data_IF_112109983341
#
_entry.id   IF_112109983341
#
_cell.length_a   1.000
_cell.length_b   1.000
_cell.length_c   1.000
_cell.angle_alpha   90.00
_cell.angle_beta   90.00
_cell.angle_gamma   90.00
#
_symmetry.space_group_name_H-M   'P 1'
#
loop_
_entity.id
_entity.type
_entity.pdbx_description
1 polymer ?
#
# COMPACT_ATOMS: atom_id res chain seq x y z
N UNK A 1 57.39 62.47 -24.90
CA UNK A 1 56.20 62.60 -25.79
C UNK A 1 55.81 60.94 -26.16
N UNK A 2 55.88 60.24 -25.06
CA UNK A 2 55.59 58.73 -25.37
C UNK A 2 53.89 58.33 -25.32
N UNK A 3 53.33 57.99 -26.24
CA UNK A 3 51.96 58.17 -26.09
C UNK A 3 51.84 56.59 -26.19
N UNK A 4 51.14 56.34 -24.75
CA UNK A 4 50.48 55.09 -24.23
C UNK A 4 49.43 54.84 -25.06
N UNK A 5 48.46 54.75 -25.68
CA UNK A 5 47.03 54.74 -25.67
C UNK A 5 46.97 53.86 -27.42
N UNK A 6 48.18 53.09 -27.75
CA UNK A 6 48.05 52.39 -29.20
C UNK A 6 48.16 50.76 -28.98
N UNK A 7 47.62 50.08 -27.55
CA UNK A 7 47.94 49.16 -27.95
C UNK A 7 46.54 48.56 -26.60
N UNK A 8 45.12 48.81 -26.43
CA UNK A 8 44.51 48.74 -26.17
C UNK A 8 43.32 47.68 -27.75
N UNK A 9 43.66 46.94 -28.16
CA UNK A 9 42.32 46.41 -29.11
C UNK A 9 41.17 46.10 -28.06
N UNK A 10 40.18 46.07 -28.42
CA UNK A 10 38.75 46.13 -27.76
C UNK A 10 38.48 44.44 -27.52
N UNK A 11 38.21 44.06 -26.65
CA UNK A 11 38.03 42.71 -26.69
C UNK A 11 37.18 42.17 -27.20
N UNK A 12 36.96 40.78 -28.45
CA UNK A 12 36.14 41.37 -29.04
C UNK A 12 35.28 39.83 -28.26
N UNK A 13 33.90 40.66 -28.59
CA UNK A 13 32.57 39.91 -27.50
C UNK A 13 32.12 38.30 -28.71
N UNK A 14 32.67 38.20 -29.79
CA UNK A 14 32.22 37.28 -30.55
C UNK A 14 32.55 36.09 -29.94
N UNK A 15 32.10 35.25 -29.16
CA UNK A 15 31.95 33.94 -28.43
C UNK A 15 31.42 33.84 -26.84
N UNK A 16 30.85 35.23 -26.34
CA UNK A 16 30.47 34.90 -25.38
C UNK A 16 28.71 34.49 -25.68
N UNK A 17 28.26 33.37 -25.32
CA UNK A 17 27.29 32.55 -25.72
C UNK A 17 26.53 32.94 -24.18
N UNK A 18 25.28 34.01 -24.65
CA UNK A 18 24.60 34.28 -23.42
C UNK A 18 24.17 32.82 -23.01
N UNK A 19 24.59 32.13 -21.62
CA UNK A 19 23.70 30.82 -20.97
C UNK A 19 22.23 31.71 -20.33
N UNK A 20 21.33 31.43 -21.21
CA UNK A 20 19.92 31.67 -20.15
C UNK A 20 19.70 31.31 -19.38
N UNK A 21 20.12 32.50 -17.98
CA UNK A 21 19.43 31.48 -16.41
C UNK A 21 18.33 30.74 -16.78
N UNK A 22 18.32 30.49 -16.13
CA UNK A 22 16.80 29.74 -15.76
C UNK A 22 16.04 30.91 -15.69
N UNK A 23 14.21 30.68 -16.36
CA UNK A 23 13.45 31.43 -16.43
C UNK A 23 12.66 31.75 -15.22
N UNK A 24 12.54 33.57 -15.09
CA UNK A 24 12.29 34.02 -14.10
C UNK A 24 10.87 33.39 -13.44
N UNK A 25 10.66 32.72 -13.90
CA UNK A 25 9.15 31.89 -13.37
C UNK A 25 9.36 30.43 -13.28
N UNK A 26 10.35 30.02 -13.05
CA UNK A 26 10.83 28.74 -13.24
C UNK A 26 11.06 28.25 -11.29
N UNK A 27 10.92 29.04 -10.24
CA UNK A 27 10.93 29.42 -9.09
C UNK A 27 9.64 29.02 -8.67
N UNK A 28 8.47 30.09 -9.12
CA UNK A 28 7.23 30.61 -8.74
C UNK A 28 6.50 29.40 -9.17
N UNK A 29 7.11 28.26 -10.69
CA UNK A 29 6.67 27.14 -10.73
C UNK A 29 7.04 25.82 -9.86
N UNK A 30 7.98 26.02 -9.66
CA UNK A 30 8.13 25.02 -8.75
C UNK A 30 7.81 24.97 -7.59
N UNK A 31 7.90 25.98 -6.90
CA UNK A 31 7.01 26.16 -5.53
C UNK A 31 5.58 25.92 -5.80
N UNK A 32 5.09 26.33 -6.64
CA UNK A 32 3.60 26.05 -7.09
C UNK A 32 3.23 24.32 -7.30
N UNK A 33 4.31 23.75 -7.69
CA UNK A 33 4.25 22.25 -7.68
C UNK A 33 4.23 21.99 -6.74
N UNK A 34 5.58 22.21 -6.36
CA UNK A 34 5.51 21.70 -4.42
C UNK A 34 4.38 21.47 -3.51
N UNK A 35 3.42 22.54 -3.43
CA UNK A 35 2.57 22.91 -3.23
C UNK A 35 1.05 21.47 -3.49
N UNK A 36 1.67 22.14 -4.85
CA UNK A 36 0.14 20.62 -5.52
C UNK A 36 0.71 19.37 -4.82
N UNK A 37 1.88 18.96 -4.20
CA UNK A 37 2.64 17.58 -4.22
C UNK A 37 1.68 17.30 -2.86
N UNK A 38 2.04 18.31 -2.27
CA UNK A 38 2.26 19.14 -0.50
C UNK A 38 0.82 18.06 -0.31
N UNK A 39 -0.52 18.80 -0.81
CA UNK A 39 -1.86 18.88 -0.69
C UNK A 39 -2.27 18.12 -1.65
N UNK A 40 -1.87 17.07 -2.19
CA UNK A 40 -2.11 15.62 -3.16
C UNK A 40 -1.70 14.63 -1.84
N UNK A 41 -0.76 15.00 -0.49
CA UNK A 41 -0.36 13.92 0.17
C UNK A 41 -1.46 13.90 1.20
N UNK A 42 -1.45 15.14 1.44
CA UNK A 42 -2.11 15.49 2.41
C UNK A 42 -3.82 14.74 2.39
N UNK A 43 -4.87 15.42 1.34
CA UNK A 43 -5.98 14.93 1.05
C UNK A 43 -5.73 13.22 0.58
N UNK A 44 -4.64 12.40 0.38
CA UNK A 44 -4.78 11.05 0.68
C UNK A 44 -4.83 10.07 1.72
N UNK A 45 -3.68 11.33 2.94
CA UNK A 45 -3.91 10.96 3.93
C UNK A 45 -5.27 10.77 4.70
N UNK A 46 -5.69 12.04 4.54
CA UNK A 46 -6.88 12.33 4.99
C UNK A 46 -7.95 11.57 4.44
N UNK A 47 -8.51 10.86 3.34
CA UNK A 47 -9.22 9.86 2.40
C UNK A 47 -8.68 8.04 3.23
N UNK A 48 -7.75 7.99 3.64
CA UNK A 48 -7.12 6.84 3.88
C UNK A 48 -8.14 7.02 5.90
N UNK A 49 -7.52 7.94 6.67
CA UNK A 49 -8.17 8.28 7.49
C UNK A 49 -9.71 8.33 7.97
N UNK A 50 -10.39 8.17 7.25
CA UNK A 50 -11.47 8.68 7.10
C UNK A 50 -12.14 6.89 6.71
N UNK A 51 -11.74 6.45 5.57
CA UNK A 51 -11.72 5.15 5.05
C UNK A 51 -11.66 4.26 6.33
N UNK A 52 -10.74 4.42 7.30
CA UNK A 52 -10.23 3.36 8.18
C UNK A 52 -11.22 3.34 9.39
N UNK A 53 -11.75 5.09 9.88
CA UNK A 53 -12.65 5.47 10.53
C UNK A 53 -14.08 4.48 9.94
N UNK A 54 -14.28 4.78 8.94
CA UNK A 54 -15.53 3.79 8.31
C UNK A 54 -15.59 2.46 8.84
N UNK A 55 -14.56 2.03 8.10
CA UNK A 55 -14.73 0.83 9.08
C UNK A 55 -14.23 0.55 10.20
N UNK A 56 -13.53 1.04 10.98
CA UNK A 56 -13.65 0.35 12.33
C UNK A 56 -15.52 0.45 12.78
N UNK A 57 -15.98 1.69 12.54
CA UNK A 57 -17.58 2.11 12.77
C UNK A 57 -18.10 0.74 12.03
N UNK A 58 -18.39 0.54 10.85
CA UNK A 58 -18.83 -0.78 10.99
C UNK A 58 -18.39 -2.14 11.01
N UNK A 59 -17.12 -2.22 11.66
CA UNK A 59 -17.14 -3.85 12.82
C UNK A 59 -17.37 -3.11 14.61
N UNK A 60 -17.30 -2.05 14.79
CA UNK A 60 -17.72 -1.92 16.02
C UNK A 60 -16.84 -2.09 17.13
N UNK A 61 -16.70 -3.63 17.11
CA UNK A 61 -15.53 -4.24 18.45
C UNK A 61 -15.20 -5.49 16.95
N UNK A 62 -14.04 -5.88 17.96
CA UNK A 62 -13.32 -7.36 17.24
C UNK A 62 -14.51 -8.77 17.84
N UNK A 63 -14.47 -9.51 17.37
CA UNK A 63 -15.54 -10.29 17.80
C UNK A 63 -14.90 -11.40 18.90
N UNK A 64 -15.91 -11.95 19.32
CA UNK A 64 -15.45 -12.77 20.66
C UNK A 64 -15.01 -14.22 20.04
N UNK A 65 -13.85 -15.36 20.80
CA UNK A 65 -13.55 -16.47 20.55
C UNK A 65 -15.00 -16.92 19.88
N UNK A 66 -14.49 -17.51 18.73
CA UNK A 66 -16.24 -18.67 17.98
C UNK A 66 -17.23 -17.42 17.67
N UNK A 67 -16.57 -16.04 17.58
CA UNK A 67 -17.70 -15.59 17.34
C UNK A 67 -17.49 -14.96 16.05
N UNK A 68 -18.54 -14.75 15.11
CA UNK A 68 -18.72 -13.98 13.85
C UNK A 68 -19.26 -12.62 13.72
N UNK A 69 -18.77 -11.80 13.11
CA UNK A 69 -19.71 -10.49 12.77
C UNK A 69 -19.57 -10.73 11.31
N UNK A 70 -20.78 -10.50 11.02
CA UNK A 70 -21.54 -10.08 9.53
C UNK A 70 -21.57 -8.74 8.84
N UNK A 71 -21.14 -8.52 7.98
CA UNK A 71 -21.14 -7.14 7.49
C UNK A 71 -21.09 -6.60 5.95
N UNK A 72 -21.81 -5.85 5.83
CA UNK A 72 -21.51 -5.08 4.60
C UNK A 72 -20.72 -3.58 4.50
N UNK A 73 -19.89 -3.93 3.23
CA UNK A 73 -19.76 -2.20 2.70
C UNK A 73 -20.06 -1.58 1.92
N UNK A 74 -20.22 -0.62 2.28
CA UNK A 74 -20.47 0.50 1.20
C UNK A 74 -19.18 0.44 0.03
N UNK A 75 -19.13 1.96 -0.10
CA UNK A 75 -17.84 2.09 -1.46
C UNK A 75 -17.52 3.21 -0.57
N UNK A 76 -17.46 3.38 1.08
CA UNK A 76 -16.84 4.30 1.76
C UNK A 76 -15.32 3.59 2.43
N UNK A 77 -15.28 2.76 2.43
CA UNK A 77 -14.41 2.18 2.64
C UNK A 77 -13.56 0.68 1.67
N UNK A 78 -12.43 0.80 1.92
CA UNK A 78 -12.30 -0.89 1.12
C UNK A 78 -11.59 -1.98 1.79
N UNK A 79 -11.55 -3.72 1.35
CA UNK A 79 -11.26 -4.23 2.18
C UNK A 79 -9.56 -4.35 3.14
N UNK A 80 -8.55 -3.32 2.25
CA UNK A 80 -7.88 -3.09 2.99
C UNK A 80 -7.63 -1.74 4.40
N UNK A 81 -8.88 -1.01 4.04
CA UNK A 81 -9.00 -0.01 5.30
C UNK A 81 -9.89 -0.72 6.32
N UNK A 82 -10.70 -2.45 6.30
CA UNK A 82 -11.34 -2.80 7.29
C UNK A 82 -9.87 -3.45 7.83
N UNK A 83 -8.97 -4.11 7.28
CA UNK A 83 -7.62 -4.74 7.64
C UNK A 83 -6.96 -3.80 8.60
N UNK A 84 -6.72 -2.57 8.16
CA UNK A 84 -6.18 -1.43 8.73
C UNK A 84 -7.03 -1.24 10.60
N UNK A 85 -8.12 -1.37 10.29
CA UNK A 85 -9.36 -0.93 11.34
C UNK A 85 -8.80 -2.38 12.10
N UNK A 86 -9.13 -3.46 11.76
CA UNK A 86 -8.81 -4.38 12.58
C UNK A 86 -7.25 -4.96 13.36
N UNK A 87 -6.51 -4.29 12.67
CA UNK A 87 -5.01 -4.22 13.08
C UNK A 87 -4.72 -3.02 14.65
N UNK A 88 -5.69 -2.08 14.36
CA UNK A 88 -5.63 -0.92 14.98
C UNK A 88 -6.64 -1.85 16.55
N UNK A 89 -7.62 -2.13 16.34
CA UNK A 89 -8.06 -2.80 17.21
C UNK A 89 -7.89 -4.09 17.77
N UNK A 90 -7.03 -4.59 17.46
CA UNK A 90 -6.25 -5.86 18.22
C UNK A 90 -5.03 -5.07 19.22
N UNK A 91 -4.70 -4.04 18.82
CA UNK A 91 -3.71 -3.19 20.18
C UNK A 91 -3.16 -4.49 20.47
N UNK A 92 -1.91 -4.76 19.71
CA UNK A 92 -1.05 -5.52 19.64
C UNK A 92 -0.55 -6.08 18.48
N UNK A 93 0.73 -6.43 18.30
CA UNK A 93 1.75 -6.86 17.07
C UNK A 93 1.02 -8.00 16.63
N UNK A 94 0.67 -7.48 15.28
CA UNK A 94 0.52 -9.05 14.41
C UNK A 94 1.45 -9.87 14.42
N UNK A 95 1.81 -11.17 14.48
CA UNK A 95 2.93 -12.02 14.32
C UNK A 95 3.25 -12.37 13.06
N UNK A 96 1.64 -12.67 12.43
CA UNK A 96 1.81 -13.12 10.77
C UNK A 96 0.53 -12.89 10.32
N UNK A 97 0.84 -11.99 9.03
CA UNK A 97 -0.63 -11.79 7.71
C UNK A 97 -0.80 -12.60 6.68
N UNK A 98 -1.55 -13.07 6.55
CA UNK A 98 -1.68 -14.06 5.23
C UNK A 98 -2.27 -13.41 4.39
N UNK A 99 -2.03 -12.67 3.54
CA UNK A 99 -3.16 -12.13 2.84
C UNK A 99 -3.51 -13.07 1.34
N UNK A 100 -4.78 -13.18 1.32
CA UNK A 100 -5.44 -13.96 -0.27
C UNK A 100 -5.76 -13.14 -1.18
N UNK A 101 -5.46 -12.50 -2.33
CA UNK A 101 -6.57 -11.69 -3.56
C UNK A 101 -6.52 -11.65 -4.74
N UNK A 102 -7.23 -11.36 -5.21
CA UNK A 102 -7.20 -11.30 -6.91
C UNK A 102 -6.25 -10.34 -7.16
N UNK A 103 -6.01 -8.75 -6.67
CA UNK A 103 -4.75 -7.92 -7.43
C UNK A 103 -4.87 -7.17 -6.00
N UNK A 104 -3.74 -6.21 -5.80
CA UNK A 104 -3.18 -5.66 -5.21
C UNK A 104 -2.90 -3.84 -5.41
N UNK A 105 -2.17 -2.95 -4.86
CA UNK A 105 -1.91 -1.50 -5.69
C UNK A 105 -1.33 -1.07 -4.75
N UNK A 106 -0.57 -0.12 -5.22
CA UNK A 106 0.95 0.64 -5.02
C UNK A 106 0.34 1.52 -3.39
N UNK A 107 -1.03 1.96 -2.96
CA UNK A 107 -0.83 2.72 -1.77
C UNK A 107 -1.36 1.77 -0.92
N UNK A 108 -1.85 0.69 -0.79
CA UNK A 108 -1.81 -0.53 0.16
C UNK A 108 -0.57 -1.39 0.12
N UNK A 109 0.20 -1.24 -0.69
CA UNK A 109 1.40 -1.76 -0.61
C UNK A 109 2.48 -1.22 0.35
N UNK A 110 2.59 0.33 0.38
CA UNK A 110 3.26 1.38 0.58
C UNK A 110 2.47 1.36 2.31
N UNK A 111 1.26 1.54 2.55
CA UNK A 111 0.51 1.17 3.33
C UNK A 111 1.45 -0.14 4.54
N UNK A 112 1.00 -1.38 4.19
CA UNK A 112 1.46 -2.54 4.19
C UNK A 112 2.93 -2.07 4.74
N UNK A 113 3.85 -1.72 3.79
CA UNK A 113 5.26 -1.49 4.38
C UNK A 113 5.57 -0.94 5.33
N UNK A 114 4.95 0.66 5.17
CA UNK A 114 4.48 1.35 6.80
C UNK A 114 4.48 0.34 8.28
N UNK A 115 3.75 -0.49 8.27
CA UNK A 115 3.30 -1.22 8.96
C UNK A 115 4.20 -2.37 9.65
N UNK A 116 5.09 -3.05 8.60
CA UNK A 116 6.38 -3.54 8.81
C UNK A 116 7.41 -2.97 9.40
N UNK A 117 7.42 -1.97 8.76
CA UNK A 117 8.94 -0.93 9.07
C UNK A 117 8.44 -0.40 10.34
N UNK A 118 7.30 -0.69 10.99
CA UNK A 118 7.11 0.03 12.46
C UNK A 118 6.83 -1.76 13.38
N UNK A 119 7.02 -2.34 13.31
CA UNK A 119 7.03 -3.83 13.35
C UNK A 119 6.07 -4.13 14.09
N UNK A 120 4.72 -3.22 13.39
CA UNK A 120 3.25 -3.77 13.98
C UNK A 120 2.87 -5.18 12.99
N UNK A 121 3.43 -5.20 12.12
CA UNK A 121 3.50 -6.41 11.58
C UNK A 121 4.61 -7.14 11.60
N UNK A 122 5.07 -9.06 12.05
CA UNK A 122 6.28 -9.27 11.84
C UNK A 122 6.77 -10.18 10.29
N UNK A 123 5.57 -10.62 9.77
CA UNK A 123 5.17 -11.79 8.66
C UNK A 123 4.41 -11.46 8.16
N UNK A 124 4.14 -11.39 6.67
CA UNK A 124 3.38 -11.34 5.65
C UNK A 124 3.43 -12.58 4.87
N UNK A 125 2.33 -13.03 4.32
CA UNK A 125 2.41 -13.77 3.20
C UNK A 125 1.73 -12.69 2.44
N UNK A 126 1.59 -12.50 1.13
CA UNK A 126 0.78 -11.86 -0.14
C UNK A 126 0.94 -13.12 -1.14
N UNK A 127 -0.22 -13.20 -1.14
CA UNK A 127 -0.86 -14.16 -2.13
C UNK A 127 -1.79 -13.59 -3.06
N UNK A 128 -1.29 -13.72 -4.42
CA UNK A 128 -1.70 -12.59 -5.72
C UNK A 128 -2.44 -13.97 -7.06
N UNK A 129 -3.43 -13.38 -7.58
CA UNK A 129 -3.76 -14.30 -9.03
C UNK A 129 -2.77 -14.28 -9.63
N UNK A 130 -2.53 -15.27 -10.89
CA UNK A 130 -1.80 -15.12 -12.34
C UNK A 130 -2.30 -14.15 -12.98
N UNK A 131 -3.47 -13.84 -12.97
CA UNK A 131 -4.22 -12.75 -13.45
C UNK A 131 -3.78 -11.20 -13.27
N UNK A 132 -3.55 -10.97 -12.11
CA UNK A 132 -2.79 -9.83 -11.53
C UNK A 132 -1.41 -9.49 -12.32
N UNK A 133 -0.72 -10.85 -11.97
CA UNK A 133 1.11 -10.63 -12.02
C UNK A 133 1.06 -10.50 -13.75
N UNK A 134 0.11 -10.68 -15.03
CA UNK A 134 0.00 -10.76 -15.95
C UNK A 134 -0.50 -9.62 -16.75
N UNK A 135 -1.29 -8.68 -15.37
CA UNK A 135 -1.90 -7.49 -16.33
C UNK A 135 -1.78 -6.51 -15.98
N UNK A 136 -1.51 -6.28 -14.95
CA UNK A 136 -0.37 -5.20 -14.14
C UNK A 136 1.23 -5.24 -13.30
N UNK A 137 1.64 -6.14 -14.29
CA UNK A 137 3.09 -6.53 -14.54
C UNK A 137 3.73 -5.82 -13.38
N UNK A 138 4.06 -3.86 -14.01
CA UNK A 138 4.90 -3.32 -13.00
C UNK A 138 4.57 -3.03 -11.95
N UNK A 139 2.63 -2.71 -11.72
CA UNK A 139 2.84 -3.29 -9.98
C UNK A 139 3.30 -4.20 -9.40
N UNK A 140 2.93 -5.32 -10.14
CA UNK A 140 3.04 -6.30 -8.95
C UNK A 140 4.86 -6.46 -8.95
N UNK A 141 5.78 -6.76 -9.84
CA UNK A 141 7.16 -6.15 -9.83
C UNK A 141 6.50 -5.10 -8.62
N UNK A 142 6.99 -4.19 -8.68
CA UNK A 142 7.57 -2.99 -7.18
C UNK A 142 6.92 -3.90 -6.32
N UNK A 143 5.60 -3.93 -6.13
CA UNK A 143 5.01 -4.43 -5.10
C UNK A 143 5.91 -5.74 -4.23
N UNK A 144 6.41 -6.75 -5.16
CA UNK A 144 6.90 -7.89 -4.94
C UNK A 144 8.49 -7.62 -4.24
N UNK A 145 9.10 -6.86 -4.97
CA UNK A 145 10.67 -6.27 -4.48
C UNK A 145 9.87 -5.55 -3.30
N UNK A 146 9.49 -4.91 -3.23
CA UNK A 146 9.06 -3.92 -1.74
C UNK A 146 9.19 -4.96 -0.68
N UNK A 147 8.47 -5.79 -0.49
CA UNK A 147 8.17 -6.86 0.20
C UNK A 147 9.13 -8.27 0.62
N UNK A 148 9.70 -8.29 -0.72
CA UNK A 148 10.71 -9.99 -0.34
C UNK A 148 12.11 -8.78 0.15
N UNK A 149 12.42 -7.36 -0.33
CA UNK A 149 13.24 -6.99 0.17
C UNK A 149 13.61 -7.01 1.66
N UNK A 150 11.80 -6.57 2.64
CA UNK A 150 11.89 -7.13 3.54
C UNK A 150 11.54 -8.51 4.49
N UNK A 151 12.40 -9.46 3.22
CA UNK A 151 12.04 -10.80 4.01
C UNK A 151 10.80 -11.24 3.96
N UNK A 152 9.90 -10.42 3.63
CA UNK A 152 8.62 -11.31 2.96
C UNK A 152 8.24 -11.99 1.84
N UNK A 153 6.93 -12.56 1.92
CA UNK A 153 6.63 -13.59 0.91
C UNK A 153 5.63 -13.42 0.18
N UNK A 154 5.90 -12.98 -1.11
CA UNK A 154 4.66 -13.01 -2.10
C UNK A 154 4.77 -14.31 -3.17
N UNK A 155 3.70 -14.70 -2.82
CA UNK A 155 3.24 -15.80 -4.16
C UNK A 155 2.08 -16.09 -5.07
N UNK A 156 2.31 -16.35 -6.11
CA UNK A 156 1.77 -16.05 -7.41
C UNK A 156 0.79 -17.38 -7.43
N UNK A 157 -1.01 -17.18 -7.63
CA UNK A 157 -1.21 -18.75 -7.45
C UNK A 157 -2.68 -18.42 -8.58
N UNK A 158 -3.25 -19.71 -8.58
CA UNK A 158 -4.59 -19.51 -9.70
C UNK A 158 -5.75 -19.62 -8.58
N UNK A 159 -6.15 -18.63 -7.35
CA UNK A 159 -6.70 -18.62 -6.39
C UNK A 159 -7.74 -17.10 -6.81
N UNK A 160 -8.75 -17.09 -6.26
CA UNK A 160 -10.06 -16.09 -6.41
C UNK A 160 -10.11 -16.01 -5.08
N UNK A 161 -9.88 -16.12 -4.48
CA UNK A 161 -10.10 -16.43 -3.05
C UNK A 161 -9.60 -14.81 -2.33
N UNK A 162 -10.99 -14.10 -1.32
CA UNK A 162 -10.25 -12.75 -0.75
C UNK A 162 -10.44 -13.01 0.54
N UNK A 163 -9.20 -12.82 1.58
CA UNK A 163 -9.27 -13.05 2.80
C UNK A 163 -7.66 -12.41 3.42
N UNK A 164 -7.81 -12.07 4.45
CA UNK A 164 -7.09 -11.74 5.73
C UNK A 164 -7.25 -12.65 6.86
N UNK A 165 -6.01 -13.23 6.90
CA UNK A 165 -5.55 -13.89 8.03
C UNK A 165 -4.76 -13.20 9.37
N UNK A 166 -5.36 -12.98 10.61
CA UNK A 166 -4.45 -12.25 11.09
C UNK A 166 -3.69 -12.70 12.88
N UNK A 167 -3.25 -13.58 12.99
CA UNK A 167 -2.81 -13.87 14.24
C UNK A 167 -1.65 -12.99 15.32
N UNK A 168 -1.95 -12.67 16.17
CA UNK A 168 -0.77 -11.87 17.12
C UNK A 168 -0.92 -13.44 18.36
N UNK A 169 -0.18 -12.63 19.28
CA UNK A 169 0.00 -13.72 20.84
C UNK A 169 -1.62 -13.86 20.95
N UNK A 170 -2.52 -13.04 21.09
CA UNK A 170 -3.63 -13.78 22.32
C UNK A 170 -5.24 -13.92 21.04
N UNK A 171 -5.52 -13.87 19.71
CA UNK A 171 -6.20 -14.03 18.96
C UNK A 171 -5.81 -14.35 17.43
N UNK A 172 -6.55 -14.74 16.68
CA UNK A 172 -6.70 -15.37 15.17
C UNK A 172 -7.78 -15.11 14.85
N UNK A 173 -7.65 -13.91 14.08
CA UNK A 173 -8.86 -13.31 13.47
C UNK A 173 -8.47 -13.67 12.31
N UNK A 174 -9.99 -14.07 10.91
CA UNK A 174 -10.21 -14.16 9.90
C UNK A 174 -11.02 -13.14 9.58
N UNK A 175 -10.83 -12.71 7.94
CA UNK A 175 -11.52 -12.05 7.14
C UNK A 175 -11.71 -12.34 5.93
N UNK A 176 -13.30 -13.00 5.32
CA UNK A 176 -13.43 -13.32 4.31
C UNK A 176 -14.61 -12.48 3.42
N UNK A 177 -14.26 -12.04 2.50
CA UNK A 177 -14.89 -10.66 1.95
C UNK A 177 -14.56 -11.25 0.44
N UNK A 178 -15.94 -10.75 -0.27
CA UNK A 178 -16.28 -10.73 -1.66
C UNK A 178 -14.90 -9.26 -2.08
N UNK A 179 -14.66 -8.66 -1.50
CA UNK A 179 -13.47 -7.68 -1.94
C UNK A 179 -12.37 -8.11 -2.38
N UNK A 180 -12.01 -7.55 -3.25
CA UNK A 180 -10.89 -7.50 -3.56
C UNK A 180 -10.15 -6.07 -2.55
N UNK A 181 -8.30 -6.18 -2.23
CA UNK A 181 -7.64 -5.66 -1.19
C UNK A 181 -6.99 -4.16 -2.02
N UNK A 182 -7.69 -3.94 -3.19
CA UNK A 182 -7.80 -2.71 -4.28
C UNK A 182 -9.38 -2.02 -3.94
N UNK A 183 -9.26 -0.49 -3.99
CA UNK A 183 -10.73 -0.34 -4.02
C UNK A 183 -11.70 -0.31 -5.08
N UNK A 184 -12.34 -1.54 -4.73
CA UNK A 184 -13.58 -1.48 -5.97
C UNK A 184 -14.95 -0.39 -5.29
N UNK A 185 -15.38 0.51 -6.42
CA UNK A 185 -16.47 1.62 -5.82
C UNK A 185 -17.86 0.71 -5.83
N UNK A 186 -18.02 -0.68 -5.19
CA UNK A 186 -18.69 -1.79 -5.04
C UNK A 186 -19.46 -2.26 -3.80
N UNK A 187 -20.25 -2.63 -3.64
CA UNK A 187 -20.88 -3.03 -2.45
C UNK A 187 -20.64 -4.40 -2.29
N UNK A 188 -19.96 -4.64 -0.96
CA UNK A 188 -19.32 -6.38 -0.65
C UNK A 188 -19.56 -6.45 0.61
N UNK A 189 -19.45 -7.71 0.76
CA UNK A 189 -20.09 -8.42 1.92
C UNK A 189 -18.27 -8.85 2.48
N UNK A 190 -18.44 -8.83 3.92
CA UNK A 190 -17.58 -9.64 4.93
C UNK A 190 -17.96 -10.58 6.10
N UNK A 191 -17.43 -11.15 6.57
CA UNK A 191 -17.04 -11.70 7.65
C UNK A 191 -16.06 -11.60 8.33
N UNK A 192 -15.56 -11.62 9.59
CA UNK A 192 -15.12 -11.21 10.71
C UNK A 192 -14.99 -11.91 11.45
N UNK A 193 -14.20 -13.15 11.61
CA UNK A 193 -14.38 -14.23 12.76
C UNK A 193 -12.95 -14.16 13.92
N UNK A 194 -13.13 -14.61 15.04
CA UNK A 194 -11.96 -14.99 15.66
C UNK A 194 -11.80 -16.40 16.36
N UNK A 195 -11.71 -17.58 15.25
CA UNK A 195 -11.39 -18.43 15.44
C UNK A 195 -10.15 -18.84 14.73
N UNK A 196 -9.64 -20.04 15.84
CA UNK A 196 -7.93 -20.57 15.19
C UNK A 196 -8.14 -21.82 14.60
N UNK A 197 -9.41 -22.94 14.87
CA UNK A 197 -9.62 -23.24 13.48
C UNK A 197 -9.88 -22.93 12.32
N UNK A 198 -10.57 -22.15 12.21
CA UNK A 198 -10.85 -21.72 10.68
C UNK A 198 -9.82 -20.74 10.35
N UNK A 199 -8.98 -19.87 10.80
CA UNK A 199 -7.71 -19.56 10.63
C UNK A 199 -6.69 -20.29 10.45
N UNK A 200 -6.48 -22.16 10.44
CA UNK A 200 -5.90 -23.09 10.15
C UNK A 200 -6.21 -23.98 9.11
N UNK A 201 -7.66 -23.86 9.22
CA UNK A 201 -8.47 -24.38 8.32
C UNK A 201 -7.75 -23.55 6.64
N UNK A 202 -7.88 -22.17 6.70
CA UNK A 202 -7.46 -21.25 5.43
C UNK A 202 -5.88 -21.15 5.19
N UNK A 203 -5.21 -21.28 6.40
CA UNK A 203 -3.78 -21.74 6.19
C UNK A 203 -3.35 -22.82 5.40
N UNK A 204 -4.08 -23.83 6.01
CA UNK A 204 -3.21 -24.99 5.32
C UNK A 204 -3.56 -25.77 3.81
N UNK A 205 -4.79 -24.97 3.27
CA UNK A 205 -4.71 -25.01 1.98
C UNK A 205 -3.76 -24.00 0.84
N UNK A 206 -4.10 -22.79 1.24
CA UNK A 206 -3.42 -21.63 1.05
C UNK A 206 -1.40 -21.90 1.28
N UNK A 207 -0.72 -22.43 1.90
CA UNK A 207 0.28 -23.24 2.49
C UNK A 207 0.39 -24.20 0.87
N UNK A 208 -0.08 -24.96 0.66
CA UNK A 208 -0.14 -26.35 -0.02
C UNK A 208 -0.30 -25.64 -1.59
N UNK A 209 -1.43 -24.63 -1.82
CA UNK A 209 -1.24 -23.94 -3.27
C UNK A 209 -0.04 -23.32 -3.48
N UNK A 210 0.56 -22.30 -2.48
CA UNK A 210 1.83 -21.86 -2.66
C UNK A 210 3.08 -22.59 -2.83
N UNK A 211 2.89 -23.57 -2.03
CA UNK A 211 4.30 -24.79 -2.27
C UNK A 211 4.20 -25.26 -4.06
N UNK A 212 2.84 -25.45 -4.81
CA UNK A 212 2.72 -26.06 -5.81
C UNK A 212 2.82 -24.99 -7.08
N UNK A 213 2.99 -23.86 -6.78
CA UNK A 213 3.45 -22.78 -7.63
C UNK A 213 4.40 -22.32 -7.96
N UNK A 214 5.66 -22.72 -7.36
CA UNK A 214 7.09 -22.28 -7.07
C UNK A 214 7.77 -23.43 -8.35
#
# INVERSE_FOLDING_TARGET
MFDIDSHLRPLSTDGLTVVDGPPADAPAKAAKAQLRLVRRVEKRRFVRLQARRSAAAAIGRLPKRGESIHGVMDTSYSAWSLAEAVIELLNEPVRELVIGTLGFNRPNAEALCELLDQKQLKRVLLMVSDYFRSSDRTIFADIRESLESRGQRVAVTRSHAKLLLLRTKNRNVVIETSANLRSSQNWEQFVLSDDRRLLRFHQAWIEQLCQSSD
#
